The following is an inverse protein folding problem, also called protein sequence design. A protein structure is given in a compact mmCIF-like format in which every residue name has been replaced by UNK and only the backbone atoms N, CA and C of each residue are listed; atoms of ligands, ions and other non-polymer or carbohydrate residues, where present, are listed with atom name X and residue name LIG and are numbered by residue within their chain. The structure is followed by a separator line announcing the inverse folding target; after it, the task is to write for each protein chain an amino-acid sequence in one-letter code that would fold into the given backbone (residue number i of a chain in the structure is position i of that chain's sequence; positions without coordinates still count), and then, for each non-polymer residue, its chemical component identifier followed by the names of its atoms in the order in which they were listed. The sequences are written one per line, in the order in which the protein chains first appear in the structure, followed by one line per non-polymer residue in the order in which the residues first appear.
data_IF_086207468385
#
_entry.id   IF_086207468385
#
_cell.length_a   1.000
_cell.length_b   1.000
_cell.length_c   1.000
_cell.angle_alpha   90.00
_cell.angle_beta   90.00
_cell.angle_gamma   90.00
#
_symmetry.space_group_name_H-M   'P 1'
#
loop_
_entity.id
_entity.type
_entity.pdbx_description
1 polymer ?
#
# COMPACT_ATOMS: atom_id res chain seq x y z
N UNK A 1 2.84 -11.22 -16.77
CA UNK A 1 4.22 -11.49 -15.28
C UNK A 1 3.61 -10.45 -14.48
N UNK A 2 2.24 -10.58 -13.95
CA UNK A 2 2.45 -9.37 -12.85
C UNK A 2 3.00 -9.96 -11.88
N UNK A 3 4.59 -9.74 -10.90
CA UNK A 3 4.69 -9.93 -9.61
C UNK A 3 3.88 -9.17 -8.73
N UNK A 4 2.93 -10.18 -7.62
CA UNK A 4 2.98 -9.72 -6.16
C UNK A 4 4.19 -10.03 -5.63
N UNK A 5 5.01 -8.87 -4.96
CA UNK A 5 5.91 -9.06 -4.32
C UNK A 5 5.44 -9.12 -2.42
N UNK A 6 4.42 -10.13 -2.00
CA UNK A 6 4.31 -10.41 -0.63
C UNK A 6 5.49 -10.30 0.09
N UNK A 7 5.95 -9.36 0.35
CA UNK A 7 7.23 -9.43 1.61
C UNK A 7 6.60 -10.41 2.80
N UNK A 8 6.55 -12.11 2.94
CA UNK A 8 6.48 -12.57 3.77
C UNK A 8 7.74 -12.92 4.58
N UNK A 9 7.89 -11.31 5.60
CA UNK A 9 8.95 -11.86 7.13
C UNK A 9 8.82 -12.76 7.57
N UNK A 10 9.66 -13.71 7.12
CA UNK A 10 9.95 -14.87 8.35
C UNK A 10 10.87 -14.62 9.55
N UNK A 11 10.20 -15.28 10.50
CA UNK A 11 10.46 -14.89 11.86
C UNK A 11 11.97 -14.96 12.14
N UNK A 12 12.87 -14.62 13.17
CA UNK A 12 13.24 -14.49 14.36
C UNK A 12 13.36 -13.90 15.31
N UNK A 13 12.96 -14.14 16.58
CA UNK A 13 13.48 -13.66 17.70
C UNK A 13 14.84 -13.00 18.09
N UNK A 14 14.39 -11.92 18.81
CA UNK A 14 15.59 -11.25 19.76
C UNK A 14 14.89 -10.03 20.81
N UNK A 15 14.12 -9.99 21.30
CA UNK A 15 14.29 -9.92 22.92
C UNK A 15 15.20 -9.71 23.67
N UNK A 16 16.34 -9.13 23.89
CA UNK A 16 17.65 -8.94 24.77
C UNK A 16 16.47 -8.50 26.03
N UNK A 17 16.74 -9.18 26.93
CA UNK A 17 16.35 -9.16 28.58
C UNK A 17 16.97 -8.01 28.75
N UNK A 18 16.14 -6.86 29.53
CA UNK A 18 16.69 -6.02 30.12
C UNK A 18 16.08 -6.34 31.78
N UNK A 19 16.44 -6.96 32.77
CA UNK A 19 16.31 -7.23 34.31
C UNK A 19 16.13 -6.12 35.16
N UNK A 20 15.27 -5.46 35.38
CA UNK A 20 15.58 -5.29 37.10
C UNK A 20 14.38 -4.42 37.57
N UNK A 21 13.30 -5.09 38.91
CA UNK A 21 12.22 -4.95 39.63
C UNK A 21 11.17 -4.47 39.05
N UNK A 22 9.96 -4.73 39.88
CA UNK A 22 9.60 -5.55 40.81
C UNK A 22 8.41 -6.63 40.77
N UNK A 23 8.45 -7.37 41.38
CA UNK A 23 7.01 -7.72 42.33
C UNK A 23 5.79 -7.79 41.90
N UNK A 24 4.81 -8.22 41.53
CA UNK A 24 3.85 -9.10 42.48
C UNK A 24 2.53 -9.24 41.08
N UNK A 25 2.00 -10.56 41.29
CA UNK A 25 0.66 -10.40 40.77
C UNK A 25 0.12 -10.86 39.63
N UNK A 26 0.54 -11.95 39.58
CA UNK A 26 -0.87 -13.39 39.19
C UNK A 26 -0.18 -14.78 38.34
N UNK A 27 -0.64 -15.53 39.08
CA UNK A 27 0.03 -17.06 38.08
C UNK A 27 -1.66 -16.92 37.22
N UNK A 28 -1.48 -16.65 36.28
CA UNK A 28 -2.07 -17.34 35.00
C UNK A 28 -1.70 -17.77 34.04
N UNK A 29 -2.39 -19.50 33.74
CA UNK A 29 -1.13 -19.74 32.91
C UNK A 29 -1.00 -19.49 31.21
N UNK A 30 0.30 -19.80 30.88
CA UNK A 30 0.93 -19.24 29.97
C UNK A 30 0.21 -20.29 28.62
N UNK A 31 -0.43 -21.08 29.02
CA UNK A 31 -0.90 -22.37 28.17
C UNK A 31 -2.36 -22.03 27.77
N UNK A 32 -3.11 -21.15 28.48
CA UNK A 32 -4.46 -20.77 28.27
C UNK A 32 -4.44 -19.50 27.31
N UNK A 33 -3.21 -19.01 27.20
CA UNK A 33 -3.10 -17.85 26.38
C UNK A 33 -2.10 -18.18 24.59
N UNK A 34 -1.55 -19.38 24.97
CA UNK A 34 -0.92 -20.36 23.44
C UNK A 34 -2.19 -21.15 22.87
N UNK A 35 -3.20 -21.52 23.96
CA UNK A 35 -4.41 -21.96 22.97
C UNK A 35 -5.54 -21.23 22.45
N UNK A 36 -5.33 -19.95 22.71
CA UNK A 36 -6.62 -19.13 22.17
C UNK A 36 -5.49 -18.33 20.71
N UNK A 37 -4.72 -18.23 21.17
CA UNK A 37 -3.74 -18.19 19.76
C UNK A 37 -4.14 -18.85 18.66
N UNK A 38 -4.13 -20.37 18.62
CA UNK A 38 -4.49 -21.12 18.05
C UNK A 38 -5.67 -21.02 17.45
N UNK A 39 -6.77 -20.49 18.32
CA UNK A 39 -8.33 -20.65 17.94
C UNK A 39 -8.71 -19.80 17.30
N UNK A 40 -8.07 -18.41 17.07
CA UNK A 40 -7.99 -17.31 16.96
C UNK A 40 -7.47 -17.02 15.19
N UNK A 41 -6.01 -18.28 15.32
CA UNK A 41 -6.01 -18.72 13.51
C UNK A 41 -7.02 -19.47 12.82
N UNK A 42 -7.77 -19.32 12.75
CA UNK A 42 -8.51 -19.33 11.97
C UNK A 42 -7.97 -18.65 10.55
N UNK A 43 -6.99 -19.00 9.93
CA UNK A 43 -6.41 -18.31 8.49
C UNK A 43 -7.47 -18.31 7.35
N UNK A 44 -8.16 -16.80 8.09
CA UNK A 44 -9.11 -16.69 7.00
C UNK A 44 -8.38 -16.17 5.58
N UNK A 45 -8.52 -17.21 4.68
CA UNK A 45 -7.25 -16.70 3.27
C UNK A 45 -7.99 -15.50 3.23
N UNK A 46 -6.74 -14.21 3.07
CA UNK A 46 -6.74 -12.99 3.16
C UNK A 46 -6.08 -13.21 1.11
N UNK A 47 -7.66 -12.74 0.85
CA UNK A 47 -7.79 -12.55 -0.86
C UNK A 47 -8.08 -10.93 -1.42
N UNK A 48 -7.09 -10.17 -1.61
CA UNK A 48 -7.13 -8.86 -2.20
C UNK A 48 -7.70 -8.58 -3.22
N UNK A 49 -8.36 -9.16 -4.27
CA UNK A 49 -9.23 -9.53 -5.01
C UNK A 49 -10.08 -10.08 -5.37
N UNK A 50 -10.78 -10.39 -3.80
CA UNK A 50 -11.79 -10.08 -3.28
C UNK A 50 -12.29 -9.44 -1.91
N UNK A 51 -11.10 -8.39 -2.11
CA UNK A 51 -11.34 -7.27 -0.87
C UNK A 51 -11.26 -8.20 0.64
N UNK A 52 -10.85 -9.69 1.18
CA UNK A 52 -10.67 -10.00 1.84
C UNK A 52 -8.99 -9.47 2.37
N UNK A 53 -8.97 -8.18 3.38
CA UNK A 53 -7.67 -8.14 4.18
C UNK A 53 -8.44 -8.00 5.46
N UNK A 54 -6.99 -8.11 6.32
CA UNK A 54 -7.53 -8.21 7.38
C UNK A 54 -7.91 -6.78 7.98
N UNK A 55 -8.90 -6.61 9.15
CA UNK A 55 -9.85 -5.17 9.14
C UNK A 55 -8.75 -3.91 9.52
N UNK A 56 -7.66 -3.93 10.07
CA UNK A 56 -7.04 -2.81 9.87
C UNK A 56 -6.43 -2.27 9.08
N UNK A 57 -6.25 -3.08 7.36
CA UNK A 57 -6.02 -2.74 6.04
C UNK A 57 -6.90 -2.48 5.27
N UNK A 58 -8.19 -2.66 6.30
CA UNK A 58 -9.62 -2.44 5.54
C UNK A 58 -9.80 -0.53 5.59
N UNK A 59 -9.85 -0.13 6.92
CA UNK A 59 -9.76 1.26 6.99
C UNK A 59 -8.56 1.65 7.09
N UNK A 60 -7.33 1.08 6.19
CA UNK A 60 -5.95 1.95 6.05
C UNK A 60 -6.02 2.91 4.50
N UNK A 61 -5.20 4.18 4.34
CA UNK A 61 -5.06 4.68 3.43
C UNK A 61 -4.22 3.77 2.66
N UNK A 62 -4.31 3.62 1.44
CA UNK A 62 -3.07 3.30 0.31
C UNK A 62 -2.63 4.37 -0.03
N UNK A 63 -1.02 4.19 -0.25
CA UNK A 63 -0.56 4.57 -1.20
C UNK A 63 -0.40 4.79 -2.77
N UNK A 64 -0.33 5.37 -3.43
CA UNK A 64 0.25 5.31 -4.52
C UNK A 64 1.23 5.13 -5.23
N UNK A 65 2.43 4.37 -5.93
CA UNK A 65 3.84 4.58 -6.26
C UNK A 65 4.33 6.17 -6.36
N UNK A 66 3.22 6.79 -6.81
CA UNK A 66 4.43 8.44 -7.23
C UNK A 66 4.11 9.39 -6.02
N UNK A 67 3.13 8.59 -5.21
CA UNK A 67 2.99 9.63 -3.89
C UNK A 67 4.14 8.67 -2.96
N UNK A 68 5.05 7.81 -2.40
CA UNK A 68 5.77 6.89 -2.09
C UNK A 68 7.09 7.46 -2.84
N UNK A 69 7.03 7.76 -4.17
CA UNK A 69 8.32 8.38 -4.42
C UNK A 69 8.47 9.58 -4.14
N UNK A 70 7.41 10.38 -4.16
CA UNK A 70 7.84 11.77 -3.53
C UNK A 70 8.18 12.08 -1.74
N UNK A 71 7.59 11.26 -1.17
CA UNK A 71 7.46 11.01 0.12
C UNK A 71 9.17 10.33 0.26
N UNK A 72 9.73 9.34 -0.27
CA UNK A 72 11.04 8.81 -0.20
C UNK A 72 12.31 9.81 -0.64
N UNK A 73 12.03 10.49 -2.24
CA UNK A 73 12.89 11.56 -2.13
C UNK A 73 13.17 12.44 -1.40
N UNK A 74 11.83 13.40 -0.61
CA UNK A 74 12.31 14.50 0.36
C UNK A 74 12.32 14.46 1.62
N UNK A 75 12.53 12.43 2.10
CA UNK A 75 13.14 12.03 3.09
C UNK A 75 14.60 12.00 2.66
N UNK A 76 15.18 11.56 1.69
CA UNK A 76 16.20 11.44 0.90
C UNK A 76 17.55 13.01 0.75
N UNK A 77 16.52 13.69 0.61
CA UNK A 77 17.29 15.08 0.21
C UNK A 77 17.13 15.86 2.09
N UNK A 78 16.46 15.39 2.61
CA UNK A 78 16.59 16.04 4.22
C UNK A 78 17.93 15.23 4.76
N UNK A 79 18.25 14.24 4.34
CA UNK A 79 19.20 13.17 4.52
C UNK A 79 20.31 13.80 4.29
N UNK A 80 20.66 14.26 2.83
CA UNK A 80 21.46 14.82 2.04
C UNK A 80 22.09 16.29 2.78
N UNK A 81 21.21 17.11 3.39
CA UNK A 81 21.19 18.24 3.84
C UNK A 81 21.99 18.02 5.14
N UNK A 82 21.94 16.66 6.14
CA UNK A 82 22.66 16.20 7.27
C UNK A 82 23.48 15.74 7.39
N UNK A 83 24.12 15.16 6.18
CA UNK A 83 25.11 14.37 6.09
C UNK A 83 25.89 14.24 5.05
N UNK A 84 27.06 14.32 4.76
CA UNK A 84 27.87 13.88 2.99
C UNK A 84 27.37 12.62 2.86
N UNK A 85 27.35 11.56 3.54
CA UNK A 85 27.29 10.05 3.04
C UNK A 85 25.88 9.47 3.25
N UNK A 86 24.88 10.31 2.73
CA UNK A 86 23.39 9.79 2.81
C UNK A 86 23.24 8.53 2.80
N UNK A 87 23.73 7.70 1.94
CA UNK A 87 23.49 6.35 1.64
C UNK A 87 23.82 5.69 2.97
N UNK A 88 24.98 5.58 3.65
CA UNK A 88 25.66 5.40 4.66
C UNK A 88 24.25 4.99 6.14
N UNK A 89 23.42 5.94 5.83
CA UNK A 89 22.25 6.18 6.64
C UNK A 89 20.97 5.61 6.12
N UNK A 90 20.81 5.32 5.40
CA UNK A 90 19.23 4.87 4.39
C UNK A 90 19.44 3.16 4.86
N UNK A 91 18.43 2.33 5.19
CA UNK A 91 18.21 0.88 5.06
C UNK A 91 18.45 0.60 3.69
N UNK A 92 18.58 -0.68 3.34
CA UNK A 92 18.62 -1.25 2.37
C UNK A 92 17.52 -1.07 1.81
N UNK A 93 16.04 -1.82 2.59
CA UNK A 93 14.82 -1.41 2.06
C UNK A 93 14.53 -0.11 1.66
N UNK A 94 15.19 1.02 2.07
CA UNK A 94 14.69 2.43 2.03
C UNK A 94 15.47 2.47 0.61
N UNK A 95 16.53 2.35 0.23
CA UNK A 95 17.16 2.35 -1.11
C UNK A 95 16.48 0.98 -2.10
N UNK A 96 16.10 0.55 -1.84
CA UNK A 96 15.09 -0.69 -2.47
C UNK A 96 14.27 -0.16 -3.04
N UNK A 97 13.27 0.37 -1.94
CA UNK A 97 12.05 0.73 -2.31
C UNK A 97 12.33 2.05 -3.14
N UNK A 98 12.88 3.06 -2.84
CA UNK A 98 13.10 4.47 -3.30
C UNK A 98 13.65 3.65 -5.00
N UNK A 99 14.21 3.25 -5.67
CA UNK A 99 14.68 2.90 -6.95
C UNK A 99 13.20 2.15 -7.48
N UNK A 100 12.55 0.80 -6.79
CA UNK A 100 11.37 0.74 -7.27
C UNK A 100 10.57 1.70 -7.32
N UNK A 101 10.56 2.94 -6.94
CA UNK A 101 9.00 3.87 -6.72
C UNK A 101 9.75 5.09 -8.01
N UNK A 102 10.92 4.95 -8.03
CA UNK A 102 11.24 6.12 -8.98
C UNK A 102 11.23 5.09 -10.51
N UNK A 103 11.64 3.83 -10.23
CA UNK A 103 11.20 3.29 -11.58
C UNK A 103 9.77 3.04 -12.31
N UNK A 104 9.23 3.07 -11.20
CA UNK A 104 7.70 2.07 -11.53
C UNK A 104 6.57 3.26 -11.62
N UNK A 105 6.42 4.17 -10.81
CA UNK A 105 6.11 5.50 -10.74
C UNK A 105 5.40 6.12 -12.29
N UNK A 106 4.17 6.19 -12.58
CA UNK A 106 3.64 7.14 -14.01
C UNK A 106 4.28 8.49 -13.85
N UNK A 107 3.69 8.79 -12.24
CA UNK A 107 3.70 10.48 -12.20
C UNK A 107 5.19 10.71 -11.49
N UNK A 108 5.49 11.76 -12.08
CA UNK A 108 6.50 12.46 -11.15
C UNK A 108 6.45 13.79 -10.69
N UNK A 109 5.80 14.54 -11.50
CA UNK A 109 5.20 16.25 -11.13
C UNK A 109 4.34 16.19 -9.87
N UNK A 110 4.95 16.58 -8.91
CA UNK A 110 3.57 16.65 -7.59
C UNK A 110 3.01 17.08 -8.15
N UNK A 111 2.04 18.20 -8.67
CA UNK A 111 1.11 18.75 -8.89
C UNK A 111 0.23 17.59 -9.57
N UNK A 112 0.36 16.93 -10.36
CA UNK A 112 -0.10 15.62 -11.05
C UNK A 112 -0.50 14.75 -10.32
N UNK A 113 0.66 14.24 -9.80
CA UNK A 113 0.51 12.54 -8.30
C UNK A 113 -0.71 14.10 -7.39
N UNK A 114 -1.03 14.86 -7.05
CA UNK A 114 -2.70 15.55 -6.26
C UNK A 114 -3.31 15.32 -7.44
N UNK A 115 -3.47 15.94 -8.53
CA UNK A 115 -4.63 15.91 -8.97
C UNK A 115 -5.05 14.21 -9.43
N UNK A 116 -4.09 13.21 -9.72
CA UNK A 116 -4.60 12.24 -10.00
C UNK A 116 -4.95 11.54 -8.83
N UNK A 117 -4.88 11.53 -7.60
CA UNK A 117 -5.48 11.68 -6.16
C UNK A 117 -6.86 11.95 -5.83
N UNK A 118 -7.30 13.60 -6.11
CA UNK A 118 -8.44 13.93 -6.55
C UNK A 118 -9.12 13.46 -7.01
N UNK A 119 -8.77 13.23 -8.48
CA UNK A 119 -10.04 12.71 -9.36
C UNK A 119 -10.46 11.44 -8.99
N UNK A 120 -9.39 10.11 -8.26
CA UNK A 120 -9.87 8.63 -8.17
C UNK A 120 -10.96 9.47 -6.87
N UNK A 121 -10.56 9.97 -5.88
CA UNK A 121 -11.10 10.31 -4.70
C UNK A 121 -12.82 9.94 -5.17
N UNK A 122 -13.10 11.05 -6.20
CA UNK A 122 -14.42 11.26 -6.51
C UNK A 122 -15.47 10.27 -7.01
N UNK A 123 -14.35 8.94 -7.50
CA UNK A 123 -15.27 7.72 -7.84
C UNK A 123 -15.69 6.62 -7.09
N UNK A 124 -15.69 7.17 -5.45
CA UNK A 124 -16.40 6.26 -4.36
C UNK A 124 -15.77 4.56 -4.51
N UNK A 125 -14.03 4.40 -4.87
CA UNK A 125 -13.26 3.59 -4.96
C UNK A 125 -12.79 3.50 -3.40
N UNK A 126 -12.59 2.21 -3.27
CA UNK A 126 -12.07 1.86 -2.25
C UNK A 126 -10.46 1.89 -2.19
N UNK A 127 -9.83 2.18 -1.02
CA UNK A 127 -8.51 2.66 -1.45
C UNK A 127 -7.37 2.04 -2.06
N UNK A 128 -7.47 0.40 -2.26
CA UNK A 128 -7.05 -0.16 -3.24
C UNK A 128 -7.04 -0.57 -4.30
N UNK A 129 -8.78 -0.24 -4.61
CA UNK A 129 -8.85 -0.13 -6.27
C UNK A 129 -8.25 1.23 -6.62
N UNK A 130 -8.06 2.18 -6.05
CA UNK A 130 -8.22 3.78 -6.45
C UNK A 130 -6.11 3.61 -6.27
N UNK A 131 -5.34 2.98 -5.58
CA UNK A 131 -4.00 2.51 -5.91
C UNK A 131 -3.54 1.52 -7.24
N UNK A 132 -4.31 0.68 -7.28
CA UNK A 132 -4.02 -0.40 -8.35
C UNK A 132 -4.27 0.64 -10.02
N UNK A 133 -5.81 1.45 -9.77
CA UNK A 133 -5.76 2.16 -10.61
C UNK A 133 -4.78 3.23 -11.32
N UNK A 134 -4.58 3.87 -10.44
CA UNK A 134 -3.49 4.98 -10.46
C UNK A 134 -1.99 4.79 -10.79
N UNK A 135 -1.33 2.98 -10.31
CA UNK A 135 -0.49 2.34 -10.43
C UNK A 135 -0.96 1.78 -11.95
N UNK A 136 -1.22 1.71 -12.31
CA UNK A 136 -1.47 0.59 -13.54
C UNK A 136 -1.95 1.88 -14.66
N UNK A 137 -2.55 2.34 -14.49
CA UNK A 137 -3.13 3.26 -15.53
C UNK A 137 -3.76 2.90 -16.59
N UNK A 138 -4.67 2.03 -16.62
CA UNK A 138 -5.58 1.51 -17.55
C UNK A 138 -5.87 2.12 -18.50
N UNK A 139 -6.21 1.75 -19.29
CA UNK A 139 -6.57 2.62 -21.07
C UNK A 139 -8.34 2.52 -21.52
N UNK A 140 -8.78 1.38 -21.28
CA UNK A 140 -10.28 0.55 -21.61
C UNK A 140 -10.71 0.29 -20.49
N UNK A 141 -12.07 0.64 -20.39
CA UNK A 141 -12.96 0.04 -19.23
C UNK A 141 -12.80 -1.54 -18.84
N UNK A 142 -12.73 -2.39 -20.26
CA UNK A 142 -12.10 -3.96 -19.63
C UNK A 142 -10.51 -4.20 -20.09
N UNK A 143 -10.02 -3.03 -19.99
CA UNK A 143 -8.48 -3.20 -19.04
C UNK A 143 -8.56 -3.41 -17.48
N UNK A 144 -9.25 -2.12 -17.29
CA UNK A 144 -9.20 -1.92 -15.71
C UNK A 144 -10.28 -2.47 -14.69
N UNK A 145 -11.15 -3.09 -15.56
CA UNK A 145 -11.72 -4.27 -14.94
C UNK A 145 -11.18 -5.98 -14.93
N UNK A 146 -10.05 -6.43 -16.25
CA UNK A 146 -9.45 -7.68 -16.38
C UNK A 146 -8.26 -6.92 -14.88
N UNK A 147 -7.56 -5.78 -14.78
CA UNK A 147 -6.81 -5.58 -13.46
C UNK A 147 -7.45 -5.64 -12.09
N UNK A 148 -8.82 -4.70 -11.64
CA UNK A 148 -9.10 -4.47 -10.85
C UNK A 148 -10.64 -5.60 -10.89
N UNK A 149 -11.35 -6.60 -11.06
CA UNK A 149 -12.71 -7.11 -11.24
C UNK A 149 -13.81 -6.52 -9.72
N UNK A 150 -12.70 -6.35 -8.96
CA UNK A 150 -13.84 -5.48 -8.04
C UNK A 150 -14.23 -4.09 -8.00
N UNK A 151 -14.22 -3.30 -8.91
CA UNK A 151 -14.63 -2.17 -9.57
C UNK A 151 -15.77 -1.88 -9.38
N UNK A 152 -16.60 -3.30 -10.32
CA UNK A 152 -18.12 -3.45 -11.02
C UNK A 152 -18.71 -4.11 -9.93
N UNK A 153 -18.39 -4.41 -8.71
CA UNK A 153 -19.05 -5.09 -7.87
C UNK A 153 -20.22 -4.50 -7.21
N UNK A 154 -21.35 -5.32 -7.66
CA UNK A 154 -22.61 -5.12 -7.24
C UNK A 154 -23.16 -4.23 -6.08
N UNK A 155 -23.78 -3.00 -5.76
CA UNK A 155 -24.59 -2.64 -5.44
C UNK A 155 -23.51 -1.33 -5.31
N UNK A 156 -22.49 -1.06 -6.21
CA UNK A 156 -21.47 0.27 -6.53
C UNK A 156 -21.65 0.72 -7.87
N UNK A 157 -22.46 2.04 -7.73
CA UNK A 157 -22.49 2.86 -9.13
C UNK A 157 -21.37 3.04 -10.10
N UNK A 158 -20.73 2.08 -10.64
CA UNK A 158 -20.27 2.41 -11.46
C UNK A 158 -20.66 1.65 -13.17
N UNK A 159 -21.45 2.45 -13.65
CA UNK A 159 -21.54 2.09 -14.81
C UNK A 159 -20.24 1.91 -16.15
N UNK A 160 -20.19 1.73 -17.16
CA UNK A 160 -19.49 1.07 -18.22
C UNK A 160 -18.29 3.09 -18.49
N UNK A 161 -19.84 3.85 -18.82
CA UNK A 161 -19.49 5.35 -18.83
C UNK A 161 -18.85 5.94 -17.77
N UNK A 162 -18.93 5.42 -16.40
CA UNK A 162 -18.51 6.45 -15.15
C UNK A 162 -17.12 5.87 -15.32
N UNK A 163 -16.58 4.71 -15.34
CA UNK A 163 -15.15 4.29 -16.01
C UNK A 163 -14.69 4.57 -16.58
N UNK A 164 -15.42 5.11 -18.06
CA UNK A 164 -14.39 5.66 -18.92
C UNK A 164 -14.02 7.01 -18.66
N UNK A 165 -15.27 7.51 -18.35
CA UNK A 165 -15.13 9.14 -17.82
C UNK A 165 -13.48 9.57 -16.89
N UNK A 166 -13.72 7.92 -15.75
CA UNK A 166 -12.42 8.33 -14.95
C UNK A 166 -11.27 7.96 -15.75
N UNK A 167 -11.19 6.96 -16.65
CA UNK A 167 -9.94 7.12 -17.53
C UNK A 167 -9.60 7.96 -18.44
N UNK A 168 -10.85 8.46 -19.12
CA UNK A 168 -10.01 9.73 -19.79
C UNK A 168 -10.02 10.96 -18.89
N UNK A 169 -10.37 11.49 -17.67
CA UNK A 169 -9.61 12.28 -16.87
C UNK A 169 -8.27 12.14 -16.60
N UNK A 170 -8.06 10.89 -16.01
CA UNK A 170 -6.69 10.27 -15.60
C UNK A 170 -5.63 10.23 -17.15
N UNK A 171 -5.81 10.18 -18.18
CA UNK A 171 -5.37 10.12 -19.52
C UNK A 171 -5.16 11.38 -19.63
N UNK A 172 -5.53 12.96 -19.26
CA UNK A 172 -5.50 13.72 -19.71
C UNK A 172 -4.18 14.56 -18.29
N UNK A 173 -4.16 14.01 -17.30
CA UNK A 173 -3.05 14.32 -16.65
C UNK A 173 -1.88 13.56 -17.17
N UNK A 174 -1.87 12.68 -17.20
CA UNK A 174 -0.80 11.95 -18.17
C UNK A 174 0.11 12.35 -19.30
N UNK A 175 -1.04 12.97 -20.13
CA UNK A 175 -0.79 13.68 -21.52
C UNK A 175 0.59 15.08 -20.54
N UNK A 176 0.20 15.30 -19.76
CA UNK A 176 0.62 17.08 -19.19
C UNK A 176 1.84 16.97 -18.43
N UNK A 177 2.68 15.71 -18.09
CA UNK A 177 3.08 14.99 -17.37
C UNK A 177 4.59 14.67 -18.16
#
# INVERSE_FOLDING_TARGET
MVTYNLLAYGGRSLYSRCSLFHSDFTHRNQADENHLWLMMSGEEEENAAELKIGEEFLKAKCLMNCEVALILEHKYEQLQQMSDDPMNQVSQVFEKSLQYVKRFSRYKNPDAVRQVREILSRYQLAEFELCVLGNLCPETVEEAIAMEPSIKTKGRAHDDDAIERMLNDLSLIKKFE
#
